data_IF_664123616422
#
_entry.id   IF_664123616422
#
_cell.length_a   1.000
_cell.length_b   1.000
_cell.length_c   1.000
_cell.angle_alpha   90.00
_cell.angle_beta   90.00
_cell.angle_gamma   90.00
#
_symmetry.space_group_name_H-M   'P 1'
#
loop_
_entity.id
_entity.type
_entity.pdbx_description
1 polymer ?
#
# COMPACT_ATOMS: atom_id res chain seq x y z
N UNK A 1 33.04 -5.71 -1.92
CA UNK A 1 32.19 -7.07 -1.56
C UNK A 1 30.76 -7.19 -1.83
N UNK A 2 30.11 -7.65 -3.01
CA UNK A 2 28.61 -7.41 -2.65
C UNK A 2 28.13 -9.16 -1.69
N UNK A 3 27.29 -8.15 -0.61
CA UNK A 3 26.77 -9.48 0.13
C UNK A 3 26.15 -10.40 -0.05
N UNK A 4 25.69 -10.65 -1.28
CA UNK A 4 25.89 -11.87 -2.14
C UNK A 4 26.76 -12.58 -2.32
N UNK A 5 27.97 -12.13 -1.96
CA UNK A 5 29.60 -13.32 -2.40
C UNK A 5 30.05 -13.96 -1.01
N UNK A 6 29.07 -13.70 0.36
CA UNK A 6 29.23 -13.99 1.64
C UNK A 6 28.19 -14.98 1.65
N UNK A 7 27.09 -14.65 0.71
CA UNK A 7 26.12 -15.96 1.43
C UNK A 7 26.22 -17.16 0.39
N UNK A 8 26.87 -17.44 -0.43
CA UNK A 8 27.39 -18.35 -1.71
C UNK A 8 25.80 -18.67 -1.86
N UNK A 9 25.34 -17.08 -2.75
CA UNK A 9 24.05 -17.76 -3.64
C UNK A 9 24.31 -18.03 -4.87
N UNK A 10 23.19 -18.96 -5.67
CA UNK A 10 23.79 -19.32 -7.03
C UNK A 10 22.85 -18.87 -8.06
N UNK A 11 22.09 -18.01 -7.16
CA UNK A 11 21.25 -17.37 -8.53
C UNK A 11 20.38 -16.24 -7.82
N UNK A 12 20.59 -15.11 -8.29
CA UNK A 12 19.11 -13.94 -8.35
C UNK A 12 18.31 -13.97 -9.30
N UNK A 13 17.09 -14.29 -8.54
CA UNK A 13 15.75 -14.09 -10.24
C UNK A 13 15.45 -12.46 -9.36
N UNK A 14 14.96 -11.57 -10.40
CA UNK A 14 14.90 -10.26 -10.26
C UNK A 14 13.08 -10.19 -10.51
N UNK A 15 12.17 -9.41 -10.65
CA UNK A 15 11.38 -9.26 -11.05
C UNK A 15 10.95 -7.31 -11.20
N UNK A 16 11.58 -7.27 -13.09
CA UNK A 16 11.67 -6.24 -13.44
C UNK A 16 10.15 -5.51 -14.42
N UNK A 17 10.33 -4.50 -14.53
CA UNK A 17 9.38 -4.13 -15.36
C UNK A 17 9.61 -3.87 -17.63
N UNK A 18 8.73 -4.59 -17.92
CA UNK A 18 8.74 -4.31 -19.61
C UNK A 18 9.12 -2.93 -19.95
N UNK A 19 10.19 -2.97 -20.62
CA UNK A 19 10.64 -1.35 -21.28
C UNK A 19 10.97 -1.65 -22.52
N UNK A 20 10.35 -1.25 -23.18
CA UNK A 20 10.49 -1.93 -25.14
C UNK A 20 10.85 -0.32 -25.43
N UNK A 21 10.96 1.07 -25.08
CA UNK A 21 10.69 1.72 -25.73
C UNK A 21 12.38 3.00 -25.02
N UNK A 22 12.84 3.82 -25.90
CA UNK A 22 13.68 4.85 -25.52
C UNK A 22 13.45 6.29 -24.62
N UNK A 23 11.90 5.85 -24.67
CA UNK A 23 11.23 7.14 -23.85
C UNK A 23 11.05 6.37 -22.44
N UNK A 24 11.76 5.94 -22.04
CA UNK A 24 11.29 4.76 -21.14
C UNK A 24 10.98 5.95 -19.70
N UNK A 25 9.66 5.77 -18.74
CA UNK A 25 9.67 6.86 -17.58
C UNK A 25 11.11 6.04 -16.70
N UNK A 26 10.70 7.54 -15.82
CA UNK A 26 11.85 7.32 -14.51
C UNK A 26 11.90 6.12 -13.59
N UNK A 27 10.82 5.37 -13.21
CA UNK A 27 10.39 4.07 -13.00
C UNK A 27 10.84 3.13 -13.48
N UNK A 28 10.34 2.88 -14.90
CA UNK A 28 10.95 2.01 -15.45
C UNK A 28 12.71 1.74 -16.02
N UNK A 29 13.04 2.94 -15.94
CA UNK A 29 14.11 3.19 -16.28
C UNK A 29 15.50 2.65 -14.58
N UNK A 30 14.47 2.89 -13.63
CA UNK A 30 15.43 2.54 -12.46
C UNK A 30 15.13 1.50 -12.20
N UNK A 31 13.91 0.45 -12.33
CA UNK A 31 14.02 -0.87 -12.42
C UNK A 31 15.04 -2.01 -13.30
N UNK A 32 15.29 -1.39 -15.02
CA UNK A 32 15.93 -1.48 -15.48
C UNK A 32 17.56 -1.20 -14.83
N UNK A 33 17.62 -0.21 -14.29
CA UNK A 33 19.18 -0.05 -13.47
C UNK A 33 19.14 -0.85 -12.52
N UNK A 34 18.74 -1.28 -12.01
CA UNK A 34 18.42 -2.38 -10.84
C UNK A 34 18.77 -3.62 -11.50
N UNK A 35 18.73 -3.84 -12.42
CA UNK A 35 18.78 -5.26 -13.16
C UNK A 35 20.16 -5.03 -13.51
N UNK A 36 20.89 -4.57 -14.61
CA UNK A 36 22.11 -4.14 -14.39
C UNK A 36 22.99 -3.93 -13.87
N UNK A 37 22.54 -3.14 -12.29
CA UNK A 37 23.58 -3.21 -11.41
C UNK A 37 23.70 -4.73 -10.75
N UNK A 38 22.35 -5.61 -10.93
CA UNK A 38 22.53 -6.22 -9.86
C UNK A 38 23.32 -7.73 -11.11
N UNK A 39 23.60 -7.27 -12.28
CA UNK A 39 24.43 -8.05 -13.37
C UNK A 39 25.58 -8.40 -13.22
N UNK A 40 26.21 -6.98 -12.54
CA UNK A 40 27.31 -7.19 -12.30
C UNK A 40 28.05 -7.93 -10.92
N UNK A 41 27.04 -8.27 -9.84
CA UNK A 41 27.22 -8.51 -8.81
C UNK A 41 28.18 -10.34 -8.81
N UNK A 42 28.49 -10.31 -10.39
CA UNK A 42 29.11 -11.81 -10.61
C UNK A 42 28.31 -13.48 -10.13
N UNK A 43 27.07 -13.00 -9.77
CA UNK A 43 26.14 -13.96 -9.41
C UNK A 43 25.13 -14.20 -10.85
N UNK A 44 25.01 -15.34 -11.44
CA UNK A 44 23.88 -14.99 -12.55
C UNK A 44 22.52 -14.53 -12.21
N UNK A 45 22.08 -13.85 -13.17
CA UNK A 45 20.75 -12.66 -12.80
C UNK A 45 19.73 -13.17 -13.59
N UNK A 46 18.21 -13.88 -13.43
CA UNK A 46 17.30 -14.30 -14.24
C UNK A 46 16.46 -13.13 -14.10
N UNK A 47 16.26 -11.96 -14.91
CA UNK A 47 15.42 -11.24 -14.84
C UNK A 47 13.81 -11.13 -15.80
N UNK A 48 13.20 -11.51 -15.24
CA UNK A 48 11.37 -11.63 -15.53
C UNK A 48 11.36 -9.83 -15.48
N UNK A 49 10.74 -10.01 -16.25
CA UNK A 49 9.75 -8.74 -16.71
C UNK A 49 8.22 -8.53 -17.22
N UNK A 50 7.58 -7.85 -16.35
CA UNK A 50 6.43 -7.75 -16.63
C UNK A 50 5.91 -6.49 -17.08
N UNK A 51 4.54 -6.50 -17.40
CA UNK A 51 3.59 -4.65 -17.64
C UNK A 51 2.77 -4.77 -16.36
N UNK A 52 1.29 -4.90 -16.61
CA UNK A 52 0.43 -4.28 -15.56
C UNK A 52 -0.05 -6.16 -15.28
N UNK A 53 0.21 -5.92 -13.40
CA UNK A 53 0.11 -7.35 -12.76
C UNK A 53 -0.98 -7.08 -12.56
N UNK A 54 -2.51 -7.90 -12.57
CA UNK A 54 -3.25 -7.57 -12.07
C UNK A 54 -4.04 -8.85 -10.78
N UNK A 55 -4.00 -7.80 -9.41
CA UNK A 55 -4.02 -8.78 -8.72
C UNK A 55 -4.51 -7.86 -6.94
N UNK A 56 -5.59 -8.30 -6.64
CA UNK A 56 -5.93 -7.75 -5.05
C UNK A 56 -4.62 -6.97 -4.38
N UNK A 57 -4.58 -5.66 -4.06
CA UNK A 57 -3.47 -5.04 -3.84
C UNK A 57 -2.47 -4.86 -4.48
N UNK A 58 -2.52 -4.78 -5.76
CA UNK A 58 -1.48 -4.30 -6.48
C UNK A 58 -1.64 -2.64 -6.99
N UNK A 59 -0.56 -1.75 -6.90
CA UNK A 59 -1.22 -0.41 -7.38
C UNK A 59 -1.59 -0.25 -8.54
N UNK A 60 -1.14 -0.97 -9.36
CA UNK A 60 -1.48 -0.52 -10.85
C UNK A 60 -3.06 -1.21 -10.92
N UNK A 61 -3.52 -2.34 -9.94
CA UNK A 61 -5.18 -2.60 -10.37
C UNK A 61 -5.73 -1.99 -9.05
N UNK A 62 -5.31 -1.67 -8.34
CA UNK A 62 -5.87 -0.62 -7.47
C UNK A 62 -6.18 0.81 -8.11
N UNK A 63 -5.21 1.51 -9.09
CA UNK A 63 -5.47 2.50 -9.40
C UNK A 63 -6.81 2.33 -10.72
N UNK A 64 -6.51 1.08 -11.18
CA UNK A 64 -7.54 0.62 -12.71
C UNK A 64 -8.95 0.53 -11.54
N UNK A 65 -8.83 0.01 -10.90
CA UNK A 65 -10.58 -0.29 -10.00
C UNK A 65 -11.60 0.87 -9.25
N UNK A 66 -10.37 1.98 -8.74
CA UNK A 66 -10.88 2.82 -7.83
C UNK A 66 -11.58 4.17 -9.03
N UNK A 67 -10.71 4.32 -10.15
CA UNK A 67 -10.63 5.27 -11.45
C UNK A 67 -12.17 4.55 -12.10
N UNK A 68 -11.86 2.86 -12.52
CA UNK A 68 -13.17 2.79 -12.97
C UNK A 68 -14.71 2.43 -12.22
N UNK A 69 -14.66 2.44 -10.44
CA UNK A 69 -15.59 2.43 -9.68
C UNK A 69 -16.24 3.73 -9.22
N UNK A 70 -15.09 5.20 -9.39
CA UNK A 70 -15.81 6.21 -9.10
C UNK A 70 -16.11 7.27 -10.15
N UNK A 71 -15.80 6.94 -11.01
CA UNK A 71 -15.48 7.95 -12.29
C UNK A 71 -16.98 7.29 -13.33
N UNK A 72 -17.99 7.49 -13.52
CA UNK A 72 -19.19 7.18 -14.60
C UNK A 72 -18.57 7.87 -15.69
N UNK A 73 -17.82 9.03 -15.67
CA UNK A 73 -17.62 9.72 -17.28
C UNK A 73 -15.97 9.61 -16.90
N UNK A 74 -14.91 9.84 -17.27
CA UNK A 74 -13.29 9.68 -17.22
C UNK A 74 -12.87 10.39 -18.75
N UNK A 75 -12.32 11.41 -17.92
CA UNK A 75 -11.70 12.20 -19.06
C UNK A 75 -10.03 11.79 -19.21
N UNK A 76 -9.86 11.14 -20.08
CA UNK A 76 -8.41 10.25 -20.13
C UNK A 76 -7.47 10.72 -21.47
N UNK A 77 -6.00 10.74 -21.10
CA UNK A 77 -5.13 11.05 -22.47
C UNK A 77 -5.11 10.53 -23.28
N UNK A 78 -4.50 10.64 -24.32
CA UNK A 78 -4.58 9.65 -25.74
C UNK A 78 -3.55 8.55 -25.04
N UNK A 79 -2.54 8.00 -24.17
CA UNK A 79 -1.77 7.15 -23.73
C UNK A 79 -3.01 6.13 -23.05
N UNK A 80 -4.28 6.73 -22.82
CA UNK A 80 -5.21 5.14 -22.44
C UNK A 80 -5.40 4.10 -23.34
N UNK A 81 -5.11 4.38 -24.83
CA UNK A 81 -4.92 3.72 -25.88
C UNK A 81 -4.14 2.59 -26.36
N UNK A 82 -2.86 3.23 -25.28
CA UNK A 82 -1.53 2.53 -25.65
C UNK A 82 -1.90 0.80 -24.88
N UNK A 83 -1.21 0.36 -26.61
CA UNK A 83 -0.99 -1.99 -25.68
C UNK A 83 -1.06 -2.51 -24.21
N UNK A 84 -1.13 -2.83 -23.75
CA UNK A 84 -0.25 -3.55 -22.72
C UNK A 84 -0.44 -4.99 -22.62
N UNK A 85 -0.29 -5.62 -22.30
CA UNK A 85 0.02 -7.58 -22.13
C UNK A 85 -0.63 -7.21 -20.66
N UNK A 86 -1.32 -7.19 -19.60
CA UNK A 86 -1.58 -7.59 -18.76
C UNK A 86 -0.91 -8.79 -18.20
N UNK A 87 -1.11 -9.56 -17.04
CA UNK A 87 -0.36 -10.92 -16.31
C UNK A 87 -1.26 -10.95 -15.14
N UNK A 88 -2.07 -11.98 -14.59
CA UNK A 88 -2.20 -12.15 -13.52
C UNK A 88 -1.13 -12.70 -12.28
N UNK A 89 -1.54 -12.23 -11.18
CA UNK A 89 -0.34 -12.11 -10.14
C UNK A 89 -0.06 -13.84 -9.73
N UNK A 90 -1.00 -14.76 -10.34
CA UNK A 90 -0.99 -16.29 -9.78
C UNK A 90 0.00 -16.87 -11.34
N UNK A 91 0.32 -16.34 -12.43
CA UNK A 91 1.11 -16.43 -13.04
C UNK A 91 2.36 -16.09 -13.28
N UNK A 92 2.35 -14.72 -12.79
CA UNK A 92 3.64 -14.35 -12.49
C UNK A 92 4.54 -15.46 -11.10
N UNK A 93 3.78 -15.54 -9.96
CA UNK A 93 4.05 -16.55 -9.09
C UNK A 93 4.46 -17.81 -9.75
N UNK A 94 3.30 -18.36 -10.74
CA UNK A 94 3.75 -19.84 -11.12
C UNK A 94 5.58 -19.23 -12.04
N UNK A 95 5.73 -18.61 -12.38
CA UNK A 95 7.04 -18.50 -13.20
C UNK A 95 7.91 -17.87 -12.33
N UNK A 96 8.18 -17.04 -11.17
CA UNK A 96 9.06 -17.13 -10.34
C UNK A 96 9.45 -18.61 -9.60
N UNK A 97 8.20 -18.95 -9.18
CA UNK A 97 8.56 -20.62 -8.55
C UNK A 97 9.56 -21.41 -9.56
N UNK A 98 9.27 -21.38 -10.78
CA UNK A 98 9.88 -22.40 -11.89
C UNK A 98 10.53 -22.18 -12.19
N UNK A 99 11.29 -20.33 -11.81
CA UNK A 99 13.55 -20.21 -11.69
C UNK A 99 13.64 -20.71 -10.57
N UNK A 100 13.14 -21.41 -9.66
CA UNK A 100 13.60 -22.16 -8.60
C UNK A 100 14.03 -23.43 -9.51
N UNK A 101 13.24 -23.97 -9.98
CA UNK A 101 13.06 -25.45 -10.17
C UNK A 101 14.03 -25.56 -11.81
N UNK A 102 14.83 -24.54 -12.21
CA UNK A 102 15.83 -25.11 -13.39
C UNK A 102 16.95 -25.65 -13.43
N UNK A 103 17.52 -26.74 -14.15
CA UNK A 103 18.63 -27.57 -13.72
C UNK A 103 19.56 -26.71 -12.98
N UNK A 104 19.79 -25.55 -13.49
CA UNK A 104 21.12 -24.57 -13.30
C UNK A 104 20.88 -23.32 -13.47
N UNK A 105 21.88 -22.47 -12.69
CA UNK A 105 21.58 -21.12 -12.90
C UNK A 105 21.77 -20.45 -14.28
N UNK A 106 20.62 -19.88 -14.72
CA UNK A 106 20.16 -19.27 -16.03
C UNK A 106 20.95 -17.32 -15.84
N UNK A 107 21.76 -17.17 -16.82
CA UNK A 107 21.46 -15.65 -16.43
C UNK A 107 20.60 -14.92 -17.75
N UNK A 108 19.80 -14.07 -17.76
CA UNK A 108 19.13 -13.30 -18.82
C UNK A 108 17.88 -12.75 -18.82
N UNK A 109 17.26 -11.49 -19.28
CA UNK A 109 16.04 -11.41 -19.16
C UNK A 109 15.07 -11.80 -20.37
N UNK A 110 14.01 -12.06 -19.54
CA UNK A 110 12.67 -12.39 -20.37
C UNK A 110 11.48 -12.19 -20.15
N UNK A 111 10.93 -11.45 -21.04
CA UNK A 111 9.58 -10.90 -20.44
C UNK A 111 8.24 -11.68 -20.16
N UNK A 112 7.31 -11.33 -19.34
CA UNK A 112 6.17 -12.39 -18.94
C UNK A 112 4.88 -11.60 -19.26
N UNK A 113 4.17 -12.13 -19.79
CA UNK A 113 2.76 -11.63 -20.03
C UNK A 113 1.48 -12.11 -20.27
N UNK A 114 0.53 -12.05 -19.76
CA UNK A 114 -0.78 -12.71 -19.82
C UNK A 114 -1.07 -13.05 -21.55
N UNK A 115 -2.30 -13.91 -21.72
CA UNK A 115 -2.63 -14.23 -22.92
C UNK A 115 -3.18 -13.10 -23.79
N UNK A 116 -3.59 -12.00 -23.66
CA UNK A 116 -4.13 -11.45 -24.06
C UNK A 116 -3.45 -9.74 -23.99
N UNK A 117 -3.27 -8.87 -25.39
CA UNK A 117 -2.87 -8.04 -25.51
C UNK A 117 -3.92 -6.98 -26.06
N UNK A 118 -4.26 -6.05 -24.81
CA UNK A 118 -5.34 -4.68 -24.97
C UNK A 118 -5.18 -3.42 -24.76
N UNK A 119 -5.71 -2.68 -24.39
CA UNK A 119 -5.47 -1.53 -23.97
C UNK A 119 -5.95 -1.01 -22.20
N UNK A 120 -5.30 0.09 -22.19
CA UNK A 120 -5.87 0.16 -20.75
C UNK A 120 -7.67 0.46 -20.29
N UNK A 121 -7.92 1.20 -21.54
CA UNK A 121 -9.55 1.78 -21.69
C UNK A 121 -9.88 0.40 -21.71
N UNK A 122 -9.88 -0.55 -22.53
CA UNK A 122 -10.78 -1.86 -22.76
C UNK A 122 -10.45 -2.75 -21.40
N UNK A 123 -9.42 -2.72 -20.37
CA UNK A 123 -9.01 -3.32 -19.24
C UNK A 123 -10.38 -2.43 -18.23
N UNK A 124 -10.65 -1.34 -18.79
CA UNK A 124 -11.27 -0.20 -17.43
C UNK A 124 -12.72 -0.78 -17.70
N UNK A 125 -13.19 -0.77 -19.11
CA UNK A 125 -14.48 -1.43 -19.28
C UNK A 125 -15.10 -2.52 -19.03
N UNK A 126 -13.77 -3.82 -19.17
CA UNK A 126 -13.65 -5.04 -18.60
C UNK A 126 -14.09 -4.92 -16.91
N UNK A 127 -13.49 -4.39 -16.53
CA UNK A 127 -13.26 -3.99 -14.89
C UNK A 127 -14.94 -3.49 -14.51
N UNK A 128 -15.33 -2.75 -15.51
CA UNK A 128 -16.72 -2.19 -15.49
C UNK A 128 -18.01 -3.09 -15.58
N UNK A 129 -17.71 -4.24 -16.40
CA UNK A 129 -18.63 -4.91 -16.63
C UNK A 129 -18.55 -6.27 -15.66
N UNK A 130 -17.49 -6.58 -15.26
CA UNK A 130 -17.13 -7.95 -14.10
C UNK A 130 -18.06 -6.98 -13.03
N UNK A 131 -17.54 -5.56 -12.16
CA UNK A 131 -18.12 -5.54 -11.11
C UNK A 131 -19.68 -4.55 -11.05
N UNK A 132 -20.55 -5.23 -12.56
CA UNK A 132 -21.75 -4.88 -12.48
C UNK A 132 -21.95 -3.38 -12.65
N UNK A 133 -21.04 -2.50 -13.04
CA UNK A 133 -21.27 -1.27 -13.54
C UNK A 133 -21.56 -0.92 -14.62
N UNK A 134 -22.27 0.42 -15.03
CA UNK A 134 -22.72 1.01 -16.14
C UNK A 134 -21.80 1.16 -16.91
N UNK A 135 -21.35 0.79 -17.87
CA UNK A 135 -20.54 1.16 -19.64
C UNK A 135 -19.75 2.58 -18.65
N UNK A 136 -18.11 2.70 -19.09
CA UNK A 136 -18.01 3.83 -18.47
C UNK A 136 -17.63 5.07 -19.97
N UNK A 137 -18.00 6.09 -19.65
CA UNK A 137 -17.94 6.88 -21.01
C UNK A 137 -16.57 7.75 -20.70
N UNK A 138 -15.58 7.18 -21.70
CA UNK A 138 -14.12 7.83 -21.43
C UNK A 138 -14.56 9.07 -22.94
N UNK A 139 -13.74 10.61 -22.38
CA UNK A 139 -13.99 11.90 -23.00
C UNK A 139 -12.19 11.74 -23.06
N UNK A 140 -11.80 11.61 -24.70
CA UNK A 140 -10.35 11.81 -24.34
C UNK A 140 -9.76 13.42 -24.53
N UNK A 141 -9.36 14.04 -23.97
CA UNK A 141 -8.60 15.02 -23.60
C UNK A 141 -7.28 15.33 -24.00
N UNK A 142 -6.62 15.90 -24.98
CA UNK A 142 -5.77 16.20 -25.71
C UNK A 142 -4.61 16.91 -24.86
N UNK A 143 -5.10 17.44 -23.73
CA UNK A 143 -4.21 18.18 -23.04
C UNK A 143 -3.71 17.88 -21.70
N UNK A 144 -4.08 16.54 -21.40
CA UNK A 144 -3.75 16.12 -20.38
C UNK A 144 -2.42 15.49 -20.52
N UNK A 145 -1.60 16.37 -19.63
CA UNK A 145 -0.14 15.37 -19.21
C UNK A 145 0.01 14.69 -18.20
N UNK A 146 1.22 14.26 -18.35
CA UNK A 146 0.94 12.71 -16.95
C UNK A 146 0.95 13.48 -15.49
N UNK A 147 1.90 14.85 -15.45
CA UNK A 147 1.81 15.58 -14.27
C UNK A 147 0.17 15.68 -13.81
N UNK A 148 -0.43 16.61 -14.21
CA UNK A 148 -2.02 16.59 -14.57
C UNK A 148 -2.80 15.43 -14.37
N UNK A 149 -2.49 14.40 -14.97
CA UNK A 149 -3.24 13.20 -14.68
C UNK A 149 -3.04 12.75 -13.15
N UNK A 150 -2.02 12.50 -13.46
CA UNK A 150 -1.10 11.80 -12.24
C UNK A 150 -1.92 12.56 -10.55
N UNK A 151 -1.61 14.40 -10.77
CA UNK A 151 -2.51 14.77 -9.72
C UNK A 151 -3.98 14.52 -9.63
N UNK A 152 -4.59 14.20 -10.89
CA UNK A 152 -6.04 13.76 -10.91
C UNK A 152 -6.39 12.89 -10.08
N UNK A 153 -5.29 11.49 -10.81
CA UNK A 153 -5.79 10.29 -9.84
C UNK A 153 -5.28 10.18 -8.68
N UNK A 154 -4.34 10.94 -8.19
CA UNK A 154 -4.06 11.01 -6.66
C UNK A 154 -5.79 11.84 -5.81
N UNK A 155 -6.15 12.91 -6.57
CA UNK A 155 -7.15 13.08 -5.84
C UNK A 155 -8.44 12.36 -5.82
N UNK A 156 -8.77 11.77 -6.85
CA UNK A 156 -10.26 10.42 -7.26
C UNK A 156 -9.73 10.04 -6.78
N UNK A 157 -8.58 8.93 -6.28
CA UNK A 157 -8.02 7.44 -5.96
C UNK A 157 -7.26 7.57 -4.76
N UNK A 158 -7.82 6.50 -3.70
CA UNK A 158 -6.71 6.53 -2.48
C UNK A 158 -4.90 6.11 -2.90
N UNK A 159 -4.02 5.61 -4.29
CA UNK A 159 -2.82 5.98 -4.87
C UNK A 159 -2.59 7.25 -4.75
N UNK A 160 -1.31 7.43 -3.95
CA UNK A 160 -0.87 8.88 -3.66
C UNK A 160 -0.23 9.20 -5.09
N UNK A 161 -0.43 10.40 -4.91
CA UNK A 161 0.49 11.24 -6.53
C UNK A 161 1.97 11.02 -6.46
N UNK A 162 2.68 10.15 -5.59
CA UNK A 162 3.82 9.79 -5.28
C UNK A 162 4.05 8.61 -6.29
N UNK A 163 3.22 7.89 -5.90
CA UNK A 163 2.93 6.21 -6.92
C UNK A 163 2.34 6.33 -8.30
N UNK A 164 1.64 7.08 -8.31
CA UNK A 164 0.35 7.34 -9.63
C UNK A 164 0.96 7.79 -10.58
N UNK A 165 1.90 8.74 -9.91
CA UNK A 165 2.87 9.69 -11.29
C UNK A 165 3.73 8.57 -12.09
N UNK A 166 4.86 7.59 -11.40
CA UNK A 166 5.64 6.67 -12.15
C UNK A 166 4.72 5.86 -12.83
N UNK A 167 3.47 4.94 -12.29
CA UNK A 167 2.82 4.36 -12.60
C UNK A 167 1.92 5.11 -14.32
N UNK A 168 1.87 6.21 -13.96
CA UNK A 168 0.48 6.97 -15.03
C UNK A 168 2.26 6.90 -16.21
N UNK A 169 3.64 7.04 -15.89
CA UNK A 169 4.41 7.84 -16.88
C UNK A 169 4.50 6.57 -17.77
N UNK A 170 4.62 5.13 -16.96
CA UNK A 170 4.83 3.84 -17.60
C UNK A 170 3.74 3.32 -18.44
N UNK A 171 2.53 3.69 -18.51
CA UNK A 171 1.71 3.63 -19.40
C UNK A 171 1.76 4.60 -20.76
N UNK A 172 2.51 5.56 -20.83
CA UNK A 172 3.11 6.17 -21.92
C UNK A 172 3.46 5.51 -23.36
N UNK A 173 4.35 4.37 -22.76
CA UNK A 173 4.76 3.49 -23.49
C UNK A 173 4.14 2.01 -23.99
N UNK A 174 4.61 1.44 -24.49
CA UNK A 174 3.48 0.15 -25.03
C UNK A 174 4.60 -0.70 -24.30
N UNK A 175 3.21 -1.39 -23.27
CA UNK A 175 4.12 -2.40 -22.48
C UNK A 175 3.41 -4.21 -22.80
N UNK A 176 4.49 -4.58 -23.83
CA UNK A 176 3.75 -6.09 -24.37
C UNK A 176 4.79 -6.90 -24.67
N UNK A 177 5.08 -7.92 -24.51
CA UNK A 177 6.44 -8.86 -24.92
C UNK A 177 6.64 -8.51 -25.98
N UNK A 178 8.43 -8.69 -25.55
CA UNK A 178 9.35 -8.67 -26.81
C UNK A 178 9.15 -10.33 -26.92
N UNK A 179 8.69 -10.71 -28.44
CA UNK A 179 9.20 -12.24 -28.90
C UNK A 179 10.90 -12.29 -29.07
N UNK A 180 11.12 -12.08 -28.93
CA UNK A 180 12.88 -12.11 -28.86
C UNK A 180 13.37 -12.08 -26.75
N UNK A 181 12.61 -11.94 -26.42
CA UNK A 181 12.16 -12.05 -24.67
C UNK A 181 11.73 -12.87 -24.32
N UNK A 182 10.94 -13.48 -24.84
CA UNK A 182 9.52 -14.11 -24.05
C UNK A 182 10.27 -15.63 -23.35
N UNK A 183 9.48 -15.46 -21.96
CA UNK A 183 9.80 -16.68 -21.01
C UNK A 183 9.45 -17.99 -21.43
N UNK A 184 8.58 -18.13 -22.22
CA UNK A 184 8.46 -19.35 -23.21
C UNK A 184 9.54 -20.41 -23.73
N UNK A 185 10.51 -19.50 -23.88
CA UNK A 185 11.85 -20.16 -24.42
C UNK A 185 12.48 -20.83 -23.15
N UNK A 186 12.53 -20.34 -22.37
CA UNK A 186 12.52 -20.63 -20.96
C UNK A 186 12.07 -21.50 -19.78
N UNK A 187 10.57 -21.23 -19.77
CA UNK A 187 9.60 -21.74 -18.65
C UNK A 187 8.60 -21.94 -19.54
N UNK A 188 8.13 -23.43 -19.77
CA UNK A 188 6.51 -23.16 -20.59
C UNK A 188 5.48 -22.56 -19.77
N UNK A 189 4.20 -22.28 -20.52
CA UNK A 189 3.38 -21.95 -20.10
C UNK A 189 2.78 -23.17 -18.72
N UNK A 190 1.92 -22.74 -18.08
CA UNK A 190 0.96 -23.52 -16.91
C UNK A 190 0.43 -24.66 -17.49
N UNK A 191 0.71 -25.54 -17.13
CA UNK A 191 -0.91 -26.97 -17.84
C UNK A 191 -2.02 -26.58 -18.34
N UNK A 192 -2.82 -25.14 -17.90
CA UNK A 192 -4.07 -25.29 -17.95
C UNK A 192 -3.96 -23.36 -18.77
N UNK A 193 -2.98 -23.37 -19.04
CA UNK A 193 -2.33 -21.93 -19.81
C UNK A 193 -2.23 -20.83 -18.86
N UNK A 194 -2.50 -19.83 -19.30
CA UNK A 194 -2.14 -18.41 -18.95
C UNK A 194 -4.01 -18.04 -18.31
N UNK A 195 -3.91 -17.52 -17.79
CA UNK A 195 -5.07 -16.86 -16.85
C UNK A 195 -5.46 -15.66 -17.76
N UNK A 196 -6.91 -15.73 -18.33
CA UNK A 196 -7.21 -14.86 -18.88
C UNK A 196 -7.44 -13.17 -18.04
N UNK A 197 -7.65 -11.82 -18.44
CA UNK A 197 -7.27 -11.01 -17.71
C UNK A 197 -9.10 -10.81 -17.64
N UNK A 198 -9.98 -11.25 -18.11
CA UNK A 198 -11.18 -11.31 -17.37
C UNK A 198 -11.19 -12.14 -15.93
N UNK A 199 -10.99 -13.49 -15.76
CA UNK A 199 -10.60 -14.40 -14.82
C UNK A 199 -9.70 -13.51 -13.75
N UNK A 200 -8.84 -13.18 -14.41
CA UNK A 200 -7.66 -12.03 -13.19
C UNK A 200 -8.16 -11.06 -12.45
N UNK A 201 -9.15 -10.61 -13.33
CA UNK A 201 -10.06 -9.76 -12.89
C UNK A 201 -11.70 -9.83 -11.38
N UNK A 202 -11.53 -11.09 -11.94
CA UNK A 202 -13.06 -11.94 -10.90
C UNK A 202 -12.04 -12.30 -10.18
N UNK A 203 -10.97 -12.76 -9.72
CA UNK A 203 -10.68 -13.62 -8.64
C UNK A 203 -9.52 -12.10 -7.81
N UNK A 204 -9.64 -11.21 -8.28
CA UNK A 204 -8.86 -10.06 -7.82
C UNK A 204 -9.96 -9.24 -6.80
N UNK A 205 -11.14 -9.61 -7.57
CA UNK A 205 -12.34 -8.51 -6.97
C UNK A 205 -12.94 -9.36 -6.24
N UNK A 206 -13.16 -10.83 -6.13
CA UNK A 206 -13.27 -11.81 -5.26
C UNK A 206 -12.38 -12.09 -3.46
N UNK A 207 -11.36 -11.85 -3.91
CA UNK A 207 -10.25 -11.82 -2.68
C UNK A 207 -10.82 -10.30 -1.99
N UNK A 208 -11.03 -9.00 -2.67
CA UNK A 208 -11.17 -8.06 -2.22
C UNK A 208 -12.72 -7.63 -1.58
N UNK A 209 -13.59 -8.62 -1.94
CA UNK A 209 -14.93 -8.60 -1.20
C UNK A 209 -14.85 -9.86 0.03
N UNK A 210 -14.15 -10.56 -0.29
CA UNK A 210 -13.80 -11.53 0.89
C UNK A 210 -12.69 -10.94 1.96
N UNK A 211 -12.11 -10.06 1.78
CA UNK A 211 -10.91 -9.52 2.84
C UNK A 211 -10.07 -10.60 3.04
N UNK A 212 -9.64 -11.64 1.78
CA UNK A 212 -8.32 -12.10 2.33
C UNK A 212 -6.98 -11.49 1.36
N UNK A 213 -7.99 -10.30 1.15
CA UNK A 213 -6.20 -9.40 1.25
C UNK A 213 -4.82 -9.96 1.86
N UNK A 214 -4.04 -10.67 1.11
CA UNK A 214 -2.37 -10.75 1.75
C UNK A 214 -1.92 -9.04 2.16
N UNK A 215 -1.83 -8.60 0.91
CA UNK A 215 -0.64 -7.47 1.14
C UNK A 215 -1.53 -6.41 0.13
N UNK A 216 -1.13 -5.07 0.10
CA UNK A 216 -1.44 -4.25 -0.58
C UNK A 216 -0.15 -2.99 -0.72
N UNK A 217 -0.64 -2.42 -1.97
CA UNK A 217 0.98 -1.41 -2.29
C UNK A 217 1.31 -0.85 -0.77
N UNK A 218 0.25 -0.26 0.28
CA UNK A 218 0.47 0.73 0.70
C UNK A 218 0.97 -0.13 2.30
N UNK A 219 1.60 -1.41 2.00
CA UNK A 219 2.04 -2.43 3.54
C UNK A 219 3.42 -2.21 2.74
N UNK A 220 4.09 -1.76 1.53
CA UNK A 220 5.32 -1.63 1.35
C UNK A 220 6.52 -1.21 1.77
N UNK A 221 6.20 -0.08 3.25
CA UNK A 221 7.18 0.42 3.76
C UNK A 221 6.69 0.18 5.38
N UNK A 222 7.40 -0.61 5.76
CA UNK A 222 7.57 -0.29 7.42
C UNK A 222 8.42 0.47 8.12
N UNK A 223 8.25 1.35 8.42
CA UNK A 223 9.04 2.06 9.29
C UNK A 223 9.70 1.44 10.36
N UNK A 224 11.29 1.10 10.53
CA UNK A 224 12.05 0.51 12.32
C UNK A 224 11.23 1.84 13.57
N UNK A 225 10.92 1.64 14.41
CA UNK A 225 10.58 2.50 15.42
C UNK A 225 11.59 2.98 16.07
N UNK A 226 12.23 4.58 16.59
CA UNK A 226 13.74 5.04 16.19
C UNK A 226 13.74 4.74 18.18
N UNK A 227 12.68 4.28 18.63
CA UNK A 227 13.11 4.01 20.25
C UNK A 227 13.30 2.67 20.85
N UNK A 228 13.07 2.30 19.75
CA UNK A 228 13.81 0.45 20.37
C UNK A 228 15.40 0.61 20.54
N UNK A 229 15.39 0.67 21.70
CA UNK A 229 16.51 1.03 22.28
C UNK A 229 17.41 -0.55 22.14
N UNK A 230 18.92 -0.09 21.60
CA UNK A 230 19.79 -1.41 21.70
C UNK A 230 19.76 -1.41 23.18
N UNK A 231 19.95 -3.32 23.37
CA UNK A 231 19.58 -3.62 24.76
C UNK A 231 21.43 -3.10 24.99
N UNK A 232 21.45 -1.99 25.82
CA UNK A 232 22.54 -1.82 26.46
C UNK A 232 22.60 -0.10 26.49
N UNK A 233 21.73 0.58 26.18
CA UNK A 233 21.85 2.25 25.79
C UNK A 233 21.54 2.67 26.87
N UNK A 234 22.03 4.03 27.59
CA UNK A 234 21.79 4.57 28.44
C UNK A 234 20.35 5.35 28.80
N UNK A 235 19.62 5.34 29.65
CA UNK A 235 18.10 5.79 29.93
C UNK A 235 18.16 6.93 29.23
N UNK A 236 19.16 8.14 29.37
CA UNK A 236 18.85 9.13 29.21
C UNK A 236 19.44 9.41 27.49
N UNK A 237 19.97 8.37 26.58
CA UNK A 237 20.27 8.08 25.06
C UNK A 237 18.77 8.06 24.55
N UNK A 238 18.00 9.11 23.58
CA UNK A 238 17.31 9.15 23.17
C UNK A 238 16.69 10.40 22.40
N UNK A 239 16.05 10.48 21.73
CA UNK A 239 14.94 11.92 21.22
C UNK A 239 14.42 12.41 22.04
N UNK A 240 13.92 13.77 22.29
CA UNK A 240 13.20 14.46 22.91
C UNK A 240 11.59 13.87 22.26
N UNK A 241 10.78 12.66 23.27
CA UNK A 241 9.39 12.62 23.64
C UNK A 241 8.40 13.40 24.08
N UNK A 242 7.61 13.93 23.23
CA UNK A 242 6.45 14.06 23.94
C UNK A 242 5.24 13.37 24.45
N UNK A 243 4.54 13.19 25.62
CA UNK A 243 3.48 12.07 25.63
C UNK A 243 2.32 12.68 25.87
N UNK A 244 1.16 12.58 25.35
CA UNK A 244 -0.01 12.91 25.89
C UNK A 244 -1.16 11.42 26.00
N UNK A 245 -1.07 11.03 27.91
CA UNK A 245 -1.37 9.92 27.97
C UNK A 245 -2.83 10.10 28.72
N UNK A 246 -4.08 9.39 28.05
CA UNK A 246 -5.26 9.44 28.78
C UNK A 246 -5.79 7.85 29.05
N UNK A 247 -6.37 7.67 30.34
CA UNK A 247 -6.79 6.46 30.86
C UNK A 247 -8.00 6.43 31.04
N UNK A 248 -8.78 5.50 30.68
CA UNK A 248 -9.98 5.00 31.29
C UNK A 248 -10.28 3.74 31.78
N UNK A 249 -11.49 3.93 32.94
CA UNK A 249 -11.90 2.35 33.52
C UNK A 249 -13.23 2.26 32.77
N UNK A 250 -13.96 1.15 32.18
CA UNK A 250 -15.02 0.40 32.08
C UNK A 250 -15.71 -0.85 32.80
N UNK A 251 -17.04 -0.81 32.83
CA UNK A 251 -17.18 -2.26 33.47
C UNK A 251 -17.29 -3.24 32.50
N UNK A 252 -17.12 -2.83 30.75
CA UNK A 252 -17.31 -3.81 29.79
C UNK A 252 -16.06 -5.12 29.64
N UNK A 253 -16.50 -6.07 29.78
CA UNK A 253 -15.10 -7.09 29.25
C UNK A 253 -14.12 -6.63 28.40
N UNK A 254 -13.00 -7.23 28.70
CA UNK A 254 -11.25 -6.41 27.89
C UNK A 254 -12.09 -7.33 26.60
N UNK A 255 -12.48 -7.68 25.87
CA UNK A 255 -12.43 -8.82 24.78
C UNK A 255 -13.25 -7.78 24.40
N UNK A 256 -14.81 -7.31 24.76
CA UNK A 256 -15.47 -6.37 23.98
C UNK A 256 -14.85 -4.51 23.89
N UNK A 257 -14.52 -4.17 24.53
CA UNK A 257 -13.49 -2.68 24.44
C UNK A 257 -12.57 -3.27 23.45
N UNK A 258 -12.07 -4.16 23.13
CA UNK A 258 -10.72 -4.57 22.42
C UNK A 258 -11.42 -4.49 20.67
N UNK A 259 -12.42 -5.00 21.00
CA UNK A 259 -13.22 -5.21 19.45
C UNK A 259 -13.37 -3.65 18.63
N UNK A 260 -13.77 -2.90 19.98
CA UNK A 260 -13.51 -1.30 19.62
C UNK A 260 -12.32 -1.00 19.36
N UNK A 261 -11.31 -1.13 19.89
CA UNK A 261 -10.53 -0.36 19.58
C UNK A 261 -9.51 -1.37 18.58
N UNK A 262 -9.99 -2.53 17.91
CA UNK A 262 -9.45 -3.20 16.82
C UNK A 262 -10.00 -2.90 15.78
N UNK A 263 -11.30 -2.01 15.75
CA UNK A 263 -12.31 -1.52 14.26
C UNK A 263 -11.88 -0.34 14.23
N UNK A 264 -10.86 0.52 14.94
CA UNK A 264 -11.03 2.12 14.41
C UNK A 264 -10.65 2.52 13.32
N UNK A 265 -10.86 3.34 13.02
CA UNK A 265 -10.28 4.04 11.43
C UNK A 265 -11.28 3.51 10.08
N UNK A 266 -10.85 3.74 9.26
CA UNK A 266 -11.67 3.71 7.63
C UNK A 266 -13.11 4.22 7.79
N UNK A 267 -13.82 3.16 7.26
CA UNK A 267 -15.69 3.66 7.20
C UNK A 267 -16.25 3.29 9.02
N UNK A 268 -15.37 2.85 9.67
CA UNK A 268 -15.44 2.76 11.31
C UNK A 268 -15.91 3.96 11.90
N UNK A 269 -14.72 4.96 11.21
CA UNK A 269 -14.13 6.17 12.17
C UNK A 269 -13.16 6.24 13.22
N UNK A 270 -13.24 7.17 14.07
CA UNK A 270 -12.01 7.07 15.37
C UNK A 270 -13.35 7.49 16.46
N UNK A 271 -14.30 7.04 16.31
CA UNK A 271 -14.96 7.33 18.34
C UNK A 271 -15.11 8.85 18.21
N UNK A 272 -15.38 9.83 17.28
CA UNK A 272 -15.36 11.40 18.17
C UNK A 272 -14.23 12.02 16.92
N UNK A 273 -15.23 13.19 16.56
CA UNK A 273 -14.87 14.29 16.20
C UNK A 273 -14.21 13.90 14.75
N UNK A 274 -14.50 13.25 14.34
CA UNK A 274 -13.99 12.46 12.84
C UNK A 274 -14.06 13.70 12.01
N UNK A 275 -14.53 14.72 11.83
CA UNK A 275 -14.31 16.19 10.97
C UNK A 275 -13.14 16.77 11.48
N UNK A 276 -12.23 16.33 12.44
CA UNK A 276 -11.05 17.26 12.79
C UNK A 276 -9.95 16.01 12.16
N UNK A 277 -10.24 14.93 11.77
CA UNK A 277 -9.71 13.82 11.54
C UNK A 277 -9.65 13.94 9.91
N UNK A 278 -10.91 14.43 9.50
CA UNK A 278 -11.13 14.82 7.95
C UNK A 278 -10.08 15.79 7.59
N UNK A 279 -10.34 17.07 8.44
CA UNK A 279 -9.72 18.32 8.40
C UNK A 279 -8.32 17.98 8.08
N UNK A 280 -7.51 17.23 9.39
CA UNK A 280 -6.23 16.94 9.18
C UNK A 280 -5.85 16.36 7.95
N UNK A 281 -6.77 15.37 7.47
CA UNK A 281 -6.20 14.02 6.41
C UNK A 281 -6.39 15.46 5.23
N UNK A 282 -7.42 16.18 5.09
CA UNK A 282 -7.12 18.03 3.75
C UNK A 282 -5.92 18.40 3.76
N UNK A 283 -5.68 18.50 5.62
CA UNK A 283 -4.52 19.72 5.39
C UNK A 283 -3.36 18.40 4.46
N UNK A 284 -3.24 17.58 5.06
CA UNK A 284 -1.84 16.07 5.16
C UNK A 284 -1.46 16.36 3.47
N UNK A 285 -3.12 15.77 2.65
CA UNK A 285 -3.09 16.11 0.82
C UNK A 285 -2.51 17.46 0.48
N UNK A 286 -2.55 18.55 1.24
CA UNK A 286 -2.65 19.87 0.40
C UNK A 286 -1.28 19.77 0.44
N UNK A 287 -0.41 19.24 1.58
CA UNK A 287 1.06 19.29 1.34
C UNK A 287 2.20 17.60 0.86
N UNK A 288 0.65 17.08 0.14
CA UNK A 288 1.34 15.57 -0.67
C UNK A 288 1.56 14.55 0.48
N UNK A 289 0.85 14.86 1.45
CA UNK A 289 0.96 13.76 2.02
C UNK A 289 -0.19 13.03 2.12
N UNK A 290 -0.42 11.39 2.47
CA UNK A 290 -1.39 10.43 2.59
C UNK A 290 -2.91 10.60 2.90
N UNK A 291 -3.00 11.55 3.65
CA UNK A 291 -4.45 11.51 3.94
C UNK A 291 -5.23 10.50 4.31
N UNK A 292 -6.71 10.30 4.79
CA UNK A 292 -7.39 9.55 4.73
C UNK A 292 -7.88 8.67 3.60
N UNK A 293 -6.57 8.39 2.71
CA UNK A 293 -7.06 7.91 1.52
C UNK A 293 -7.00 5.93 1.59
N UNK A 294 -6.54 5.59 2.32
CA UNK A 294 -5.39 4.91 2.61
C UNK A 294 -6.76 3.38 3.27
N UNK A 295 -7.27 3.81 4.00
CA UNK A 295 -8.56 3.33 4.60
C UNK A 295 -8.54 1.86 5.33
N UNK A 296 -9.07 1.18 5.69
CA UNK A 296 -8.63 -0.48 6.21
C UNK A 296 -8.68 -1.53 5.24
N UNK A 297 -7.75 -2.39 5.60
CA UNK A 297 -7.53 -3.94 4.47
C UNK A 297 -9.09 -4.51 4.60
N UNK A 298 -9.48 -4.90 6.08
CA UNK A 298 -10.49 -5.85 6.69
C UNK A 298 -10.99 -4.88 7.78
N UNK A 299 -12.71 -4.76 7.81
CA UNK A 299 -13.68 -3.98 8.67
C UNK A 299 -12.88 -4.41 9.78
N UNK A 300 -12.67 -5.31 10.39
CA UNK A 300 -12.92 -6.13 11.96
C UNK A 300 -11.82 -6.50 12.20
N UNK A 301 -10.67 -6.81 11.57
CA UNK A 301 -8.96 -7.46 11.84
C UNK A 301 -8.14 -6.41 11.31
N UNK A 302 -7.37 -6.71 12.15
CA UNK A 302 -6.32 -5.57 11.93
C UNK A 302 -4.46 -6.44 12.09
N UNK A 303 -3.50 -6.33 11.15
CA UNK A 303 -2.56 -7.56 11.44
C UNK A 303 -1.30 -6.09 11.58
N UNK A 304 -0.14 -6.69 12.20
CA UNK A 304 1.29 -5.78 11.76
C UNK A 304 1.63 -5.81 10.50
N UNK A 305 1.68 -4.33 9.84
CA UNK A 305 1.73 -3.83 8.75
C UNK A 305 0.64 -2.89 7.86
N UNK A 306 -0.74 -3.45 8.71
CA UNK A 306 -1.97 -3.16 8.12
C UNK A 306 -1.63 -1.33 7.65
N UNK A 307 -2.37 -1.07 6.38
CA UNK A 307 -2.78 0.53 6.79
C UNK A 307 -3.99 1.00 7.27
N UNK A 308 -4.27 2.29 8.31
CA UNK A 308 -5.52 2.20 8.84
C UNK A 308 -5.16 3.89 8.60
N UNK A 309 -6.18 4.48 7.53
CA UNK A 309 -6.54 5.83 6.95
C UNK A 309 -4.51 6.60 6.68
N UNK A 310 -3.64 7.23 7.58
CA UNK A 310 -2.72 7.77 7.33
C UNK A 310 -1.93 6.90 8.58
N UNK A 311 -2.27 5.80 9.42
CA UNK A 311 -1.74 5.48 10.10
C UNK A 311 -0.96 4.07 9.66
N UNK A 312 -0.23 3.27 9.76
CA UNK A 312 0.19 2.07 10.48
C UNK A 312 0.40 1.21 11.06
N UNK A 313 -0.56 -0.34 11.32
CA UNK A 313 0.07 -0.90 12.85
C UNK A 313 1.48 -1.66 12.45
N UNK A 314 2.05 -0.94 13.73
CA UNK A 314 3.37 -1.34 14.16
C UNK A 314 3.42 -2.56 15.37
N UNK A 315 2.38 -2.30 15.97
CA UNK A 315 2.57 -3.46 16.73
C UNK A 315 1.14 -4.33 17.16
N UNK A 316 0.64 -4.96 17.30
CA UNK A 316 -0.71 -5.78 17.65
C UNK A 316 -0.38 -6.75 18.48
N UNK A 317 -1.22 -7.16 19.69
CA UNK A 317 -1.16 -7.88 20.59
C UNK A 317 -2.73 -7.92 20.86
N UNK A 318 -3.23 -9.06 20.35
CA UNK A 318 -4.77 -9.09 20.50
C UNK A 318 -5.82 -8.99 22.30
N UNK A 319 -6.23 -8.40 22.04
CA UNK A 319 -6.73 -8.11 23.29
C UNK A 319 -6.03 -7.43 24.33
N UNK A 320 -4.61 -7.14 24.10
CA UNK A 320 -3.89 -6.11 24.81
C UNK A 320 -3.46 -4.93 24.49
N UNK A 321 -2.76 -4.65 23.15
CA UNK A 321 -1.34 -3.66 22.66
C UNK A 321 -2.14 -3.43 21.13
N UNK A 322 -2.24 -2.50 20.69
CA UNK A 322 -2.31 -1.63 19.80
C UNK A 322 -1.55 -0.90 19.18
N UNK A 323 -0.41 -0.67 18.60
CA UNK A 323 0.19 0.72 18.44
C UNK A 323 0.21 0.82 16.71
N UNK A 324 0.11 2.37 16.69
CA UNK A 324 -0.17 2.84 15.38
C UNK A 324 1.00 4.25 15.21
N UNK A 325 1.91 4.04 14.11
CA UNK A 325 2.71 4.72 13.52
C UNK A 325 2.34 5.90 12.14
N UNK A 326 2.17 7.21 12.90
CA UNK A 326 1.34 8.24 11.99
C UNK A 326 2.64 8.02 10.08
N UNK A 327 1.77 7.63 9.78
CA UNK A 327 2.75 7.74 7.87
C UNK A 327 2.44 9.53 7.19
N UNK A 328 1.44 10.48 8.49
CA UNK A 328 0.96 11.76 7.24
C UNK A 328 2.16 12.53 7.75
N UNK A 329 2.27 13.71 6.58
CA UNK A 329 3.96 14.46 6.83
C UNK A 329 3.91 15.51 7.91
N UNK A 330 4.86 15.22 9.19
CA UNK A 330 5.17 15.59 10.25
C UNK A 330 6.50 16.47 10.41
N UNK A 331 6.71 17.47 11.25
CA UNK A 331 7.33 17.55 11.54
C UNK A 331 8.45 17.18 12.85
N UNK A 332 8.37 15.41 12.49
CA UNK A 332 9.06 14.84 13.74
C UNK A 332 8.01 13.18 13.36
N UNK A 333 8.22 12.16 14.52
CA UNK A 333 7.37 11.24 14.25
C UNK A 333 6.43 11.25 14.93
N UNK A 334 5.17 10.39 14.86
CA UNK A 334 4.37 10.05 15.78
C UNK A 334 3.73 8.88 15.96
N UNK A 335 3.71 8.66 17.03
CA UNK A 335 2.58 7.20 17.21
C UNK A 335 1.42 7.44 17.88
N UNK A 336 0.68 6.33 18.19
CA UNK A 336 -0.94 6.44 18.86
C UNK A 336 -0.76 5.01 19.61
N UNK A 337 -0.78 4.87 20.57
CA UNK A 337 -0.90 3.26 21.15
C UNK A 337 -1.77 3.11 22.42
N UNK A 338 -2.71 1.97 22.19
CA UNK A 338 -3.91 1.33 23.25
C UNK A 338 -3.44 0.40 23.84
N UNK A 339 -3.58 0.53 25.19
CA UNK A 339 -3.02 -0.81 26.15
C UNK A 339 -4.31 -0.74 27.31
N UNK A 340 -4.65 -2.25 26.90
CA UNK A 340 -5.73 -2.87 28.05
C UNK A 340 -5.57 -3.73 29.06
N UNK A 341 -5.50 -3.35 29.95
CA UNK A 341 -5.26 -4.12 31.25
C UNK A 341 -6.74 -4.34 31.96
N UNK A 342 -6.99 -5.33 32.57
CA UNK A 342 -8.18 -6.06 33.62
C UNK A 342 -7.34 -5.36 34.91
N UNK A 343 -8.51 -4.73 35.76
CA UNK A 343 -7.72 -4.05 37.35
C UNK A 343 -8.91 -4.04 37.49
N UNK A 344 -8.81 -4.51 38.74
CA UNK A 344 -10.19 -4.77 40.18
C UNK A 344 -11.56 -5.28 39.21
N UNK A 345 -11.54 -6.23 38.47
CA UNK A 345 -12.63 -6.57 37.71
C UNK A 345 -13.39 -5.26 37.03
N UNK A 346 -12.33 -4.53 36.63
CA UNK A 346 -13.23 -3.54 35.54
C UNK A 346 -11.76 -3.14 34.45
N UNK A 347 -12.17 -3.13 33.09
CA UNK A 347 -11.22 -3.01 31.64
C UNK A 347 -10.57 -1.30 32.34
N UNK A 348 -8.98 -1.40 32.01
CA UNK A 348 -8.19 -0.01 32.23
C UNK A 348 -8.10 0.25 30.55
N UNK A 349 -8.30 0.79 29.77
CA UNK A 349 -8.08 1.39 28.47
C UNK A 349 -6.91 2.60 29.06
N UNK A 350 -5.38 2.35 28.14
CA UNK A 350 -4.78 3.66 28.37
C UNK A 350 -4.56 3.71 26.87
N UNK A 351 -4.60 5.33 26.64
CA UNK A 351 -4.21 5.57 25.18
C UNK A 351 -3.04 6.70 25.48
N UNK A 352 -2.00 6.67 24.05
CA UNK A 352 -0.75 6.91 24.78
C UNK A 352 -0.30 7.81 23.13
N UNK A 353 -0.66 9.24 23.10
CA UNK A 353 -0.02 9.67 22.00
C UNK A 353 1.52 9.99 21.53
N UNK A 354 2.68 9.29 21.27
CA UNK A 354 3.66 10.01 21.51
C UNK A 354 4.25 10.70 20.25
N UNK A 355 4.99 11.91 20.56
CA UNK A 355 5.95 12.46 19.30
C UNK A 355 6.68 12.65 19.45
N UNK A 356 8.05 12.81 18.39
CA UNK A 356 9.33 12.59 18.49
C UNK A 356 9.87 14.27 17.51
N UNK A 357 9.82 15.11 18.08
CA UNK A 357 9.85 16.48 17.33
C UNK A 357 11.30 16.35 16.29
N UNK A 358 10.77 16.87 15.63
CA UNK A 358 12.53 17.43 14.34
C UNK A 358 12.56 18.71 14.30
N UNK A 359 13.74 19.01 15.67
CA UNK A 359 14.16 20.39 15.19
C UNK A 359 12.87 21.57 16.37
N UNK A 360 13.24 22.63 16.09
CA UNK A 360 12.18 23.67 16.86
C UNK A 360 10.77 23.56 16.18
N UNK A 361 10.84 23.37 14.55
CA UNK A 361 9.47 23.49 14.16
C UNK A 361 8.62 22.03 14.54
N UNK A 362 9.06 21.07 15.20
CA UNK A 362 8.46 19.47 15.71
C UNK A 362 7.84 20.30 17.05
N UNK A 363 8.82 20.46 17.81
CA UNK A 363 8.62 21.54 18.91
C UNK A 363 6.94 22.44 19.17
N UNK A 364 7.15 23.17 18.11
CA UNK A 364 6.17 24.45 18.20
C UNK A 364 4.77 23.79 17.82
N UNK A 365 5.19 22.50 16.52
CA UNK A 365 3.90 21.89 16.18
C UNK A 365 3.19 21.38 17.44
N UNK A 366 3.94 20.46 17.98
CA UNK A 366 3.74 19.55 19.25
C UNK A 366 2.31 20.92 20.41
N UNK A 367 3.28 21.89 20.73
CA UNK A 367 2.58 22.85 21.16
C UNK A 367 1.23 23.32 21.06
N UNK A 368 1.31 23.46 19.19
CA UNK A 368 0.02 24.03 18.58
C UNK A 368 -1.25 23.38 18.37
N UNK A 369 -0.75 21.91 18.43
CA UNK A 369 -1.64 20.74 18.43
C UNK A 369 -2.06 19.82 19.97
N UNK A 370 -1.50 20.02 21.00
CA UNK A 370 -1.53 19.53 21.86
C UNK A 370 -2.92 20.02 23.14
N UNK A 371 -3.84 21.65 22.91
CA UNK A 371 -4.45 21.92 22.86
C UNK A 371 -6.16 20.63 22.32
N UNK A 372 -5.66 20.53 20.99
CA UNK A 372 -6.91 19.58 20.41
C UNK A 372 -6.89 18.29 21.08
N UNK A 373 -5.42 17.70 21.19
CA UNK A 373 -5.35 16.68 21.92
C UNK A 373 -6.19 16.33 23.35
N UNK A 374 -6.76 17.45 23.71
CA UNK A 374 -7.42 17.71 24.97
C UNK A 374 -8.87 17.39 24.79
N UNK A 375 -9.30 17.41 23.48
CA UNK A 375 -11.05 17.54 23.20
C UNK A 375 -11.08 16.35 22.56
N UNK A 376 -10.06 16.09 21.85
CA UNK A 376 -9.98 14.74 21.02
C UNK A 376 -10.14 13.51 21.54
N UNK A 377 -9.12 13.04 22.25
CA UNK A 377 -8.87 11.72 23.20
C UNK A 377 -9.96 11.48 23.74
N UNK A 378 -10.06 12.53 24.90
CA UNK A 378 -11.40 11.84 26.09
C UNK A 378 -12.11 11.69 25.30
N UNK A 379 -12.62 12.15 24.19
CA UNK A 379 -13.73 12.13 23.51
C UNK A 379 -13.83 10.37 23.04
N UNK A 380 -12.81 10.16 22.58
CA UNK A 380 -12.36 8.98 21.65
C UNK A 380 -12.89 7.71 22.50
N UNK A 381 -11.54 7.91 23.59
CA UNK A 381 -11.98 6.60 24.79
C UNK A 381 -13.75 6.70 25.45
N UNK A 382 -14.10 7.77 25.71
CA UNK A 382 -15.58 7.89 26.36
C UNK A 382 -16.45 6.99 25.47
N UNK A 383 -16.42 7.38 24.14
CA UNK A 383 -16.90 7.03 23.44
C UNK A 383 -16.92 5.16 22.87
N UNK A 384 -15.52 5.23 23.10
CA UNK A 384 -14.91 3.47 22.89
C UNK A 384 -15.83 2.91 24.07
N UNK A 385 -15.57 2.92 25.46
CA UNK A 385 -15.97 2.71 26.71
C UNK A 385 -17.60 2.39 26.41
N UNK A 386 -18.32 3.80 26.05
CA UNK A 386 -19.73 3.72 25.75
C UNK A 386 -20.14 2.66 24.91
N UNK A 387 -19.75 2.43 23.81
CA UNK A 387 -19.96 1.41 22.61
C UNK A 387 -20.52 -0.06 23.31
N UNK A 388 -18.67 -0.32 23.91
CA UNK A 388 -18.96 -1.44 24.74
C UNK A 388 -19.28 -1.57 25.46
N UNK A 389 -19.61 -0.78 26.77
CA UNK A 389 -20.72 -1.19 27.93
C UNK A 389 -22.59 -1.51 27.19
N UNK A 390 -22.49 -0.56 25.88
CA UNK A 390 -23.99 -0.50 25.25
C UNK A 390 -23.96 -1.97 24.53
N UNK A 391 -23.06 -2.80 24.24
CA UNK A 391 -23.05 -3.96 23.35
C UNK A 391 -22.54 -5.39 24.14
#
# INVERSE_FOLDING_TARGET
MCSSDLAKINQIVYLGGIANDSKTSRHLKSRTDTGIELAKSGVPVLELRAGIIIGSGSASFEMLRHLTHRLPVMTTPKWVKNRTQPIAIRDVLYYLSKTIELPRPVSGIYDIGGPEVQTYEKMMQLFAEIAGLRKRLVIKVPVLTPALSSLWIGFVTPVPTTLARPLVESLISEVVVDKEKDVHKLIPEPENGLTPTRTAIELALERVSSNEIETRWSDATAPTAPWQKAQGDPSWAGATEFKDIRVRETSAPINQVWSYVEQIGGDNGWYGSDWLWYLRGLLDRIFGGVGLRRGRRDPYKLRVGDSLDFWRVEEYEEGRHLRLYAEMILPGKAWLDFKLEEVDRKTRITQTATFQPRGLGGQLYWRAIAPFHTLLFPTMLKNICKSAESA
#
